data_IF_292095198418
#
_entry.id   IF_292095198418
#
_cell.length_a   1.000
_cell.length_b   1.000
_cell.length_c   1.000
_cell.angle_alpha   90.00
_cell.angle_beta   90.00
_cell.angle_gamma   90.00
#
_symmetry.space_group_name_H-M   'P 1'
#
loop_
_entity.id
_entity.type
_entity.pdbx_description
1 polymer ?
#
# COMPACT_ATOMS: atom_id res chain seq x y z
N UNK A 1 -4.20 28.19 16.28
CA UNK A 1 -3.06 27.99 15.07
C UNK A 1 -3.04 26.17 15.51
N UNK A 2 -3.13 25.01 15.11
CA UNK A 2 -3.13 24.05 15.31
C UNK A 2 -3.17 22.89 14.14
N UNK A 3 -1.97 23.17 12.97
CA UNK A 3 -2.34 22.67 11.60
C UNK A 3 -1.80 20.96 12.04
N UNK A 4 -2.47 20.00 12.53
CA UNK A 4 -2.12 18.80 12.51
C UNK A 4 -1.64 18.16 10.57
N UNK A 5 -0.42 18.06 10.96
CA UNK A 5 -0.23 18.17 9.40
C UNK A 5 -0.77 16.20 8.95
N UNK A 6 -1.54 16.04 7.87
CA UNK A 6 -1.26 14.89 7.09
C UNK A 6 -0.15 13.83 7.47
N UNK A 7 -1.01 12.21 8.21
CA UNK A 7 0.14 11.76 8.24
C UNK A 7 1.44 11.49 8.04
N UNK A 8 2.54 11.37 9.47
CA UNK A 8 3.77 11.38 9.59
C UNK A 8 4.25 9.70 8.44
N UNK A 9 4.63 10.07 7.41
CA UNK A 9 5.47 8.94 6.93
C UNK A 9 5.96 7.82 8.08
N UNK A 10 5.83 6.44 8.42
CA UNK A 10 6.30 5.57 9.32
C UNK A 10 5.42 5.81 10.71
N UNK A 11 4.88 6.19 11.12
CA UNK A 11 3.59 6.04 12.46
C UNK A 11 2.72 5.16 12.19
N UNK A 12 3.21 3.88 12.66
CA UNK A 12 1.82 3.23 12.73
C UNK A 12 0.54 3.54 13.93
N UNK A 13 -0.43 3.77 13.82
CA UNK A 13 -1.71 3.96 14.56
C UNK A 13 -2.29 3.56 15.16
N UNK A 14 -2.66 4.40 16.33
CA UNK A 14 -2.71 3.16 17.75
C UNK A 14 -3.96 2.43 17.43
N UNK A 15 -3.85 0.96 18.49
CA UNK A 15 -4.73 0.29 18.40
C UNK A 15 -4.50 -1.08 17.15
N UNK A 16 -3.80 -0.78 16.33
CA UNK A 16 -3.42 -1.93 15.53
C UNK A 16 -2.39 -3.15 16.33
N UNK A 17 -3.03 -4.47 16.31
CA UNK A 17 -2.09 -5.45 16.09
C UNK A 17 -2.11 -6.45 15.79
N UNK A 18 -1.46 -7.77 15.89
CA UNK A 18 -1.59 -8.79 14.93
C UNK A 18 -2.79 -9.40 15.00
N UNK A 19 -3.78 -9.47 16.32
CA UNK A 19 -4.40 -9.72 15.78
C UNK A 19 -5.86 -9.08 15.14
N UNK A 20 -5.87 -8.25 15.25
CA UNK A 20 -7.07 -6.91 14.35
C UNK A 20 -6.45 -6.81 13.01
N UNK A 21 -5.42 -6.81 12.30
CA UNK A 21 -4.44 -5.92 11.30
C UNK A 21 -5.49 -5.79 9.93
N UNK A 22 -6.25 -7.04 9.66
CA UNK A 22 -6.92 -8.03 8.94
C UNK A 22 -8.39 -7.61 8.54
N UNK A 23 -8.73 -6.71 10.12
CA UNK A 23 -10.13 -6.44 10.51
C UNK A 23 -10.67 -5.63 9.60
N UNK A 24 -11.37 -4.87 9.19
CA UNK A 24 -11.55 -3.01 9.13
C UNK A 24 -12.16 -2.51 10.77
N UNK A 25 -11.81 -1.65 10.93
CA UNK A 25 -11.20 -0.22 10.16
C UNK A 25 -9.73 -0.33 9.57
N UNK A 26 -8.89 -1.28 10.20
CA UNK A 26 -7.42 -1.36 9.99
C UNK A 26 -6.67 -1.82 8.66
N UNK A 27 -7.73 -2.98 8.32
CA UNK A 27 -6.85 -3.20 7.29
C UNK A 27 -6.77 -2.24 5.92
N UNK A 28 -7.42 -1.23 5.90
CA UNK A 28 -6.93 0.20 4.64
C UNK A 28 -5.63 0.70 4.99
N UNK A 29 -5.26 0.67 5.87
CA UNK A 29 -3.80 1.27 6.50
C UNK A 29 -2.85 0.17 6.40
N UNK A 30 -3.45 -0.77 6.90
CA UNK A 30 -1.93 -2.30 6.78
C UNK A 30 -2.00 -2.47 5.60
N UNK A 31 -2.99 -2.81 4.58
CA UNK A 31 -1.69 -3.17 3.20
C UNK A 31 -1.00 -2.20 2.32
N UNK A 32 -1.00 -0.98 3.05
CA UNK A 32 -0.17 0.28 2.53
C UNK A 32 1.01 -0.06 3.25
N UNK A 33 1.02 0.02 4.50
CA UNK A 33 1.74 -0.05 5.12
C UNK A 33 2.84 -1.08 6.14
N UNK A 34 2.48 -2.33 5.47
CA UNK A 34 3.25 -3.73 6.40
C UNK A 34 4.39 -3.82 6.63
N UNK A 35 4.97 -2.75 6.06
CA UNK A 35 6.50 -2.77 6.40
C UNK A 35 7.33 -2.14 7.33
N UNK A 36 6.31 -1.12 7.89
CA UNK A 36 6.44 -0.57 9.56
C UNK A 36 5.83 -1.32 10.17
N UNK A 37 5.16 -2.41 9.99
CA UNK A 37 4.39 -3.37 11.24
C UNK A 37 4.45 -4.55 11.67
N UNK A 38 5.43 -4.88 10.54
CA UNK A 38 5.56 -6.58 10.55
C UNK A 38 6.89 -6.60 9.82
N UNK A 39 7.88 -7.96 10.11
CA UNK A 39 8.91 -8.10 9.04
C UNK A 39 8.83 -8.51 7.59
N UNK A 40 9.37 -7.56 6.88
CA UNK A 40 9.45 -7.67 5.27
C UNK A 40 10.69 -7.69 4.76
N UNK A 41 11.13 -8.85 3.74
CA UNK A 41 11.99 -8.43 3.07
C UNK A 41 12.05 -8.08 1.68
N UNK A 42 12.72 -7.27 1.62
CA UNK A 42 12.77 -6.37 -0.14
C UNK A 42 13.00 -7.61 -1.19
N UNK A 43 12.40 -7.72 -1.90
CA UNK A 43 12.18 -8.81 -3.44
C UNK A 43 12.65 -7.92 -4.33
N UNK A 44 14.42 -8.23 -4.51
CA UNK A 44 14.65 -7.16 -5.86
C UNK A 44 14.40 -7.18 -7.13
N UNK A 45 13.82 -6.20 -8.10
CA UNK A 45 13.26 -5.98 -9.24
C UNK A 45 14.45 -6.75 -10.60
N UNK A 46 15.27 -7.67 -10.24
CA UNK A 46 16.21 -7.96 -11.16
C UNK A 46 16.53 -7.13 -11.71
N UNK A 47 17.64 -7.34 -12.57
CA UNK A 47 18.46 -6.78 -13.47
C UNK A 47 17.91 -6.36 -15.00
N UNK A 48 15.99 -6.46 -15.09
CA UNK A 48 16.19 -6.67 -16.26
C UNK A 48 15.22 -4.94 -16.89
N UNK A 49 15.13 -4.59 -17.91
CA UNK A 49 14.28 -3.83 -18.05
C UNK A 49 12.68 -3.68 -17.47
N UNK A 50 11.90 -2.80 -16.97
CA UNK A 50 10.77 -3.34 -16.55
C UNK A 50 10.06 -3.10 -18.04
N UNK A 51 8.93 -3.80 -18.16
CA UNK A 51 8.51 -4.66 -19.26
C UNK A 51 7.17 -3.67 -19.35
N UNK A 52 6.95 -2.33 -20.27
CA UNK A 52 6.10 -1.51 -20.91
C UNK A 52 4.66 -2.04 -20.81
N UNK A 53 4.15 -2.09 -19.96
CA UNK A 53 2.69 -2.13 -20.13
C UNK A 53 1.99 -1.65 -21.37
N UNK A 54 1.39 -2.25 -22.51
CA UNK A 54 1.03 -1.76 -23.63
C UNK A 54 -0.66 -1.26 -23.19
N UNK A 55 -0.58 -0.25 -22.14
CA UNK A 55 -2.31 0.61 -21.27
C UNK A 55 -3.15 0.91 -22.96
N UNK A 56 -2.73 0.90 -24.37
CA UNK A 56 -3.31 1.32 -25.25
C UNK A 56 -4.03 -0.26 -25.77
N UNK A 57 -3.64 -1.41 -25.40
CA UNK A 57 -4.11 -2.47 -25.80
C UNK A 57 -5.49 -2.66 -25.04
N UNK A 58 -4.88 -2.63 -23.71
CA UNK A 58 -6.53 -3.43 -22.62
C UNK A 58 -7.45 -2.38 -22.22
N UNK A 59 -7.31 -1.28 -23.45
CA UNK A 59 -8.88 -0.24 -23.05
C UNK A 59 -9.70 -1.02 -23.55
N UNK A 60 -10.53 -2.33 -23.15
CA UNK A 60 -11.90 -2.55 -23.40
C UNK A 60 -12.80 -1.58 -24.04
N UNK A 61 -13.56 -1.87 -25.21
CA UNK A 61 -14.54 -0.83 -25.12
C UNK A 61 -15.63 -0.31 -24.52
N UNK A 62 -15.71 0.22 -23.51
CA UNK A 62 -16.85 0.54 -22.22
C UNK A 62 -18.34 0.17 -23.38
N UNK A 63 -18.96 -0.92 -23.58
CA UNK A 63 -20.13 -0.90 -23.71
C UNK A 63 -21.16 0.07 -22.90
N UNK A 64 -21.81 1.02 -23.58
CA UNK A 64 -22.76 1.50 -22.95
C UNK A 64 -23.65 1.37 -21.91
#
# INVERSE_FOLDING_TARGET
MSSGRCGEPGRVPAGISLDNWLSPPHSHWSFQHIEDFMPTAVIPRGRGRPWRCPWRVLRLPTSR
#
